data_IF_566037206883
#
_entry.id   IF_566037206883
#
_cell.length_a   1.000
_cell.length_b   1.000
_cell.length_c   1.000
_cell.angle_alpha   90.00
_cell.angle_beta   90.00
_cell.angle_gamma   90.00
#
_symmetry.space_group_name_H-M   'P 1'
#
loop_
_entity.id
_entity.type
_entity.pdbx_description
1 polymer ?
#
# COMPACT_ATOMS: atom_id res chain seq x y z
N UNK A 1 56.15 -23.94 -26.47
CA UNK A 1 56.26 -23.06 -26.65
C UNK A 1 54.71 -22.22 -26.53
N UNK A 2 54.24 -21.60 -25.87
CA UNK A 2 52.91 -20.43 -25.43
C UNK A 2 51.44 -21.24 -25.35
N UNK A 3 51.19 -20.59 -24.23
CA UNK A 3 50.84 -19.42 -23.54
C UNK A 3 49.56 -19.92 -22.52
N UNK A 4 49.77 -19.78 -21.64
CA UNK A 4 48.50 -18.88 -20.38
C UNK A 4 47.92 -18.15 -20.63
N UNK A 5 46.79 -18.24 -19.81
CA UNK A 5 45.40 -17.43 -19.65
C UNK A 5 44.10 -17.89 -20.75
N UNK A 6 43.05 -18.03 -19.87
CA UNK A 6 42.25 -17.23 -19.44
C UNK A 6 41.35 -17.76 -18.56
N UNK A 7 41.29 -18.19 -16.79
CA UNK A 7 40.54 -17.34 -16.50
C UNK A 7 39.13 -17.01 -16.45
N UNK A 8 38.73 -17.34 -15.61
CA UNK A 8 37.64 -16.53 -15.08
C UNK A 8 35.95 -16.41 -15.58
N UNK A 9 34.46 -17.02 -14.81
CA UNK A 9 33.41 -16.74 -14.26
C UNK A 9 32.62 -17.59 -15.59
N UNK A 10 31.80 -18.15 -15.67
CA UNK A 10 30.69 -17.65 -14.93
C UNK A 10 30.06 -18.80 -14.04
N UNK A 11 29.89 -18.68 -12.48
CA UNK A 11 28.91 -19.55 -11.78
C UNK A 11 27.59 -18.78 -12.18
N UNK A 12 26.50 -18.58 -12.79
CA UNK A 12 25.51 -18.19 -12.93
C UNK A 12 25.01 -19.64 -12.48
N UNK A 13 25.02 -19.41 -10.89
CA UNK A 13 24.15 -18.71 -9.63
C UNK A 13 22.98 -18.12 -10.16
N UNK A 14 22.23 -18.47 -10.55
CA UNK A 14 20.96 -17.17 -10.81
C UNK A 14 20.57 -17.04 -9.65
N UNK A 15 21.11 -16.12 -8.42
CA UNK A 15 21.02 -15.16 -7.80
C UNK A 15 19.30 -15.42 -7.84
N UNK A 16 18.93 -16.33 -6.71
CA UNK A 16 17.31 -15.73 -6.61
C UNK A 16 16.86 -14.27 -6.56
N UNK A 17 16.10 -13.66 -7.95
CA UNK A 17 15.89 -12.04 -7.55
C UNK A 17 15.75 -11.70 -6.30
N UNK A 18 16.17 -10.78 -5.89
CA UNK A 18 16.06 -10.74 -4.35
C UNK A 18 15.04 -10.03 -3.82
N UNK A 19 14.06 -11.20 -3.84
CA UNK A 19 12.69 -10.43 -4.12
C UNK A 19 12.14 -10.21 -2.99
N UNK A 20 11.22 -8.97 -3.28
CA UNK A 20 11.39 -7.76 -2.57
C UNK A 20 10.92 -8.14 -1.00
N UNK A 21 11.70 -7.37 -0.04
CA UNK A 21 11.87 -8.15 1.24
C UNK A 21 10.37 -6.44 1.91
N UNK A 22 9.23 -5.88 1.27
CA UNK A 22 8.62 -4.66 1.32
C UNK A 22 7.76 -5.48 1.59
N UNK A 23 6.77 -5.57 2.95
CA UNK A 23 5.47 -6.19 3.49
C UNK A 23 4.81 -4.82 3.80
N UNK A 24 3.37 -4.72 3.76
CA UNK A 24 2.53 -3.48 3.86
C UNK A 24 1.87 -4.24 4.58
N UNK A 25 1.41 -3.60 5.98
CA UNK A 25 0.11 -4.20 6.36
C UNK A 25 -0.60 -2.93 6.98
N UNK A 26 -1.87 -2.96 6.32
CA UNK A 26 -2.70 -1.86 6.13
C UNK A 26 -3.92 -2.32 7.22
N UNK A 27 -4.22 -1.60 8.23
CA UNK A 27 -5.44 -1.38 9.08
C UNK A 27 -6.73 -0.78 8.87
N UNK A 28 -7.54 -1.35 8.51
CA UNK A 28 -8.37 -0.44 7.96
C UNK A 28 -9.78 0.16 9.44
N UNK A 29 -9.76 1.49 9.77
CA UNK A 29 -10.12 2.20 10.76
C UNK A 29 -11.40 2.69 10.68
N UNK A 30 -12.42 2.25 11.62
CA UNK A 30 -14.09 2.87 11.26
C UNK A 30 -13.97 4.30 12.67
N UNK A 31 -13.68 5.40 12.21
CA UNK A 31 -13.55 5.92 13.49
C UNK A 31 -15.29 7.04 13.96
N UNK A 32 -15.34 6.61 14.95
CA UNK A 32 -17.17 6.51 15.85
C UNK A 32 -16.97 8.47 15.40
N UNK A 33 -15.65 9.44 16.17
CA UNK A 33 -15.45 10.45 15.48
C UNK A 33 -13.92 10.67 15.27
N UNK A 34 -14.16 11.23 13.96
CA UNK A 34 -12.98 11.27 12.93
C UNK A 34 -11.96 12.20 13.76
N UNK A 35 -12.64 13.30 14.45
CA UNK A 35 -11.82 14.52 14.68
C UNK A 35 -11.04 14.39 15.66
N UNK A 36 -11.73 13.65 16.57
CA UNK A 36 -11.20 12.97 17.81
C UNK A 36 -10.04 11.66 17.80
N UNK A 37 -10.14 11.22 16.70
CA UNK A 37 -9.41 10.23 16.20
C UNK A 37 -8.10 10.39 15.66
N UNK A 38 -8.18 11.40 14.45
CA UNK A 38 -6.97 12.39 14.15
C UNK A 38 -6.19 13.03 15.22
N UNK A 39 -7.24 13.85 15.99
CA UNK A 39 -6.00 14.16 17.62
C UNK A 39 -5.33 13.10 18.13
N UNK A 40 -6.02 12.26 18.55
CA UNK A 40 -5.79 11.00 18.79
C UNK A 40 -4.34 10.39 18.10
N UNK A 41 -4.37 10.17 17.00
CA UNK A 41 -3.28 9.82 16.09
C UNK A 41 -1.59 11.03 16.87
N UNK A 42 -2.06 11.64 16.05
CA UNK A 42 -0.94 13.12 16.53
C UNK A 42 -0.49 12.95 17.60
N UNK A 43 -1.01 12.81 18.69
CA UNK A 43 -0.67 13.02 20.40
C UNK A 43 -0.20 11.72 20.78
N UNK A 44 -0.48 10.58 20.62
CA UNK A 44 -0.27 9.07 21.01
C UNK A 44 0.85 8.40 19.64
N UNK A 45 0.52 8.32 18.94
CA UNK A 45 0.79 7.45 17.70
C UNK A 45 2.07 7.80 17.31
N UNK A 46 1.90 9.01 16.59
CA UNK A 46 3.06 9.39 15.65
C UNK A 46 4.17 9.55 16.84
N UNK A 47 4.42 9.80 17.61
CA UNK A 47 5.43 9.89 18.50
C UNK A 47 6.13 8.34 18.26
N UNK A 48 5.33 7.18 18.67
CA UNK A 48 5.66 5.67 18.82
C UNK A 48 6.35 5.22 17.57
N UNK A 49 5.18 5.78 16.76
CA UNK A 49 6.07 5.38 14.71
C UNK A 49 6.98 5.99 14.26
N UNK A 50 7.04 7.56 14.79
CA UNK A 50 8.51 7.94 14.32
C UNK A 50 9.56 7.76 14.99
N UNK A 51 9.48 6.69 16.45
CA UNK A 51 10.26 5.76 17.08
C UNK A 51 10.62 4.84 16.34
N UNK A 52 9.73 4.30 16.22
CA UNK A 52 9.86 2.83 15.30
C UNK A 52 10.49 3.28 13.90
N UNK A 53 10.08 3.84 13.46
CA UNK A 53 10.99 3.93 12.02
C UNK A 53 12.34 4.81 12.41
N UNK A 54 12.59 5.47 13.00
CA UNK A 54 13.91 6.20 13.49
C UNK A 54 15.04 4.97 13.80
N UNK A 55 14.41 3.76 14.67
CA UNK A 55 15.10 2.29 15.26
C UNK A 55 15.21 1.27 13.80
N UNK A 56 14.75 1.89 12.90
CA UNK A 56 14.46 0.73 11.51
C UNK A 56 13.76 -0.75 12.02
N UNK A 57 12.25 -0.33 12.65
CA UNK A 57 11.32 -1.25 12.94
C UNK A 57 10.19 -1.13 11.87
N UNK A 58 10.27 -0.66 11.27
CA UNK A 58 8.80 0.31 10.17
C UNK A 58 10.35 0.71 9.29
N UNK A 59 9.80 0.86 8.20
CA UNK A 59 10.31 0.97 6.70
C UNK A 59 9.98 2.96 6.63
N UNK A 60 8.46 2.69 7.03
CA UNK A 60 7.49 3.84 6.90
C UNK A 60 6.22 3.56 7.55
N UNK A 61 5.46 4.79 7.99
CA UNK A 61 4.25 4.79 8.29
C UNK A 61 3.40 5.71 7.97
N UNK A 62 2.10 5.20 7.10
CA UNK A 62 1.36 6.81 6.69
C UNK A 62 -0.17 6.42 7.14
N UNK A 63 -0.77 7.11 7.52
CA UNK A 63 -2.42 7.44 7.50
C UNK A 63 -2.67 8.32 6.70
N UNK A 64 -4.04 7.47 6.39
CA UNK A 64 -4.69 8.01 4.98
C UNK A 64 -6.33 8.17 5.40
N UNK A 65 -6.90 9.25 4.47
CA UNK A 65 -8.54 9.27 5.30
C UNK A 65 -9.01 9.28 3.55
N UNK A 66 -10.39 8.53 4.51
CA UNK A 66 -11.10 8.76 3.10
C UNK A 66 -11.77 9.95 2.77
N UNK A 67 -12.14 10.53 1.74
CA UNK A 67 -12.52 11.65 0.63
C UNK A 67 -13.71 11.09 -0.18
N UNK A 68 -14.40 12.14 0.12
CA UNK A 68 -15.28 11.67 -1.53
C UNK A 68 -16.45 10.43 -1.04
N UNK A 69 -16.49 9.48 -0.34
CA UNK A 69 -17.17 8.17 -0.49
C UNK A 69 -17.63 7.77 0.95
N UNK A 70 -18.95 8.31 0.78
CA UNK A 70 -19.98 8.23 2.31
C UNK A 70 -19.92 7.36 2.62
N UNK A 71 -20.00 6.03 1.21
CA UNK A 71 -20.79 4.27 1.53
C UNK A 71 -19.39 3.63 2.09
N UNK A 72 -18.44 4.06 2.52
CA UNK A 72 -16.84 3.64 2.92
C UNK A 72 -17.47 2.57 4.61
N UNK A 73 -17.08 1.55 4.73
CA UNK A 73 -17.23 1.19 5.84
C UNK A 73 -15.89 1.51 7.07
N UNK A 74 -15.04 1.74 6.77
CA UNK A 74 -14.19 2.77 6.84
C UNK A 74 -14.04 4.02 6.84
N UNK A 75 -12.93 5.13 8.10
CA UNK A 75 -12.80 6.32 7.78
C UNK A 75 -11.10 6.46 7.73
N UNK A 76 -10.69 5.92 7.85
CA UNK A 76 -8.96 6.29 7.60
C UNK A 76 -8.19 4.50 7.54
N UNK A 77 -7.45 4.59 6.95
CA UNK A 77 -6.32 3.65 6.58
C UNK A 77 -4.96 3.85 7.49
N UNK A 78 -4.61 2.70 8.02
CA UNK A 78 -2.99 3.09 8.77
C UNK A 78 -2.65 2.16 7.59
N UNK A 79 -1.36 2.19 7.26
CA UNK A 79 0.00 1.49 6.69
C UNK A 79 1.05 1.44 7.27
N UNK A 80 1.31 0.34 7.69
CA UNK A 80 3.09 0.19 8.01
C UNK A 80 3.75 -0.56 6.92
N UNK A 81 4.79 0.30 6.69
CA UNK A 81 5.35 -0.47 5.61
C UNK A 81 6.49 -1.46 6.40
N UNK A 82 7.02 -2.17 6.11
CA UNK A 82 8.15 -3.22 7.12
C UNK A 82 9.36 -3.93 5.92
N UNK A 83 10.35 -4.24 6.48
CA UNK A 83 11.17 -5.03 5.98
C UNK A 83 11.07 -6.46 6.55
N UNK A 84 10.61 -7.49 5.59
CA UNK A 84 10.23 -8.60 5.97
C UNK A 84 11.33 -9.21 6.74
N UNK A 85 12.66 -9.41 6.64
CA UNK A 85 13.63 -9.91 6.45
C UNK A 85 14.05 -9.34 7.98
N UNK A 86 13.73 -8.22 8.29
CA UNK A 86 13.55 -6.97 10.16
C UNK A 86 12.23 -7.25 10.78
N UNK A 87 11.40 -7.96 10.27
CA UNK A 87 9.93 -8.31 10.50
C UNK A 87 10.14 -8.53 12.09
N UNK A 88 9.57 -8.13 13.13
CA UNK A 88 10.14 -8.45 14.62
C UNK A 88 9.66 -9.47 15.12
N UNK A 89 10.12 -10.55 15.08
CA UNK A 89 9.66 -11.57 15.77
C UNK A 89 9.19 -11.34 17.04
N UNK A 90 8.05 -11.97 17.48
CA UNK A 90 6.90 -11.57 18.66
C UNK A 90 8.19 -10.89 20.02
N UNK A 91 7.60 -9.92 20.63
CA UNK A 91 8.58 -9.43 22.30
C UNK A 91 8.50 -7.58 22.26
N UNK A 92 8.74 -7.09 21.27
CA UNK A 92 9.36 -5.32 21.03
C UNK A 92 7.91 -4.47 21.27
N UNK A 93 7.96 -4.20 22.34
CA UNK A 93 6.74 -3.74 22.83
C UNK A 93 7.01 -2.16 22.25
N UNK A 94 6.35 -1.55 21.56
CA UNK A 94 6.49 0.34 20.84
C UNK A 94 6.64 1.22 21.93
N UNK A 95 5.35 1.00 22.76
CA UNK A 95 5.72 1.79 23.99
C UNK A 95 6.58 1.82 24.54
N UNK A 96 7.47 1.09 24.67
CA UNK A 96 8.67 1.07 25.84
C UNK A 96 9.45 1.60 25.39
N UNK A 97 9.52 1.67 24.05
CA UNK A 97 10.73 2.87 23.51
C UNK A 97 10.18 4.31 23.35
N UNK A 98 9.43 4.66 23.78
CA UNK A 98 9.01 6.01 24.39
C UNK A 98 9.37 6.61 25.75
N UNK A 99 9.02 5.45 26.34
CA UNK A 99 9.15 5.29 27.69
C UNK A 99 8.27 5.03 28.76
N UNK A 100 7.58 4.80 28.40
CA UNK A 100 5.82 4.65 28.23
C UNK A 100 5.70 3.24 29.31
N UNK A 101 5.09 3.69 30.17
CA UNK A 101 4.42 2.33 31.33
C UNK A 101 3.53 1.27 30.65
N UNK A 102 3.32 0.25 31.17
CA UNK A 102 2.21 -0.44 30.36
C UNK A 102 0.94 -0.22 30.79
N UNK A 103 0.75 0.60 31.96
CA UNK A 103 -0.48 0.84 32.62
C UNK A 103 -0.91 2.32 31.88
N UNK A 104 0.37 3.07 31.35
CA UNK A 104 -0.05 4.37 30.22
C UNK A 104 -0.56 3.70 28.81
N UNK A 105 0.08 2.54 28.74
CA UNK A 105 -0.42 2.32 27.63
C UNK A 105 -1.48 1.81 27.37
N UNK A 106 -2.15 0.99 28.32
CA UNK A 106 -3.52 0.47 28.22
C UNK A 106 -4.60 1.57 28.56
N UNK A 107 -4.68 2.48 29.29
CA UNK A 107 -5.56 3.38 29.26
C UNK A 107 -5.39 4.44 28.05
N UNK A 108 -3.88 4.57 27.04
CA UNK A 108 -3.91 4.45 25.42
C UNK A 108 -5.13 3.96 24.80
N UNK A 109 -4.56 2.59 24.92
CA UNK A 109 -5.65 1.57 24.05
C UNK A 109 -6.99 1.54 24.67
N UNK A 110 -7.73 1.71 25.74
CA UNK A 110 -8.53 1.81 26.21
C UNK A 110 -9.70 3.44 25.63
N UNK A 111 -8.85 4.41 25.81
CA UNK A 111 -9.17 5.65 25.07
C UNK A 111 -9.13 5.51 23.38
N UNK A 112 -8.30 5.37 22.85
CA UNK A 112 -8.63 4.57 21.47
C UNK A 112 -9.28 3.36 21.31
N UNK A 113 -9.89 2.81 21.66
CA UNK A 113 -10.93 1.42 21.04
C UNK A 113 -12.52 2.36 21.94
N UNK A 114 -12.48 3.28 21.90
CA UNK A 114 -14.08 4.35 22.66
C UNK A 114 -14.00 4.57 21.23
N UNK A 115 -13.40 5.49 20.91
CA UNK A 115 -13.71 6.13 19.52
C UNK A 115 -13.28 5.43 18.11
N UNK A 116 -12.95 4.87 18.05
CA UNK A 116 -12.86 3.88 16.78
C UNK A 116 -13.05 2.24 17.25
N UNK A 117 -13.46 2.20 15.88
CA UNK A 117 -13.59 0.52 15.65
C UNK A 117 -12.56 0.05 14.55
N UNK A 118 -11.61 -1.53 14.91
CA UNK A 118 -10.64 -2.10 13.54
C UNK A 118 -11.25 -2.88 12.86
N UNK A 119 -11.84 -2.64 11.66
CA UNK A 119 -13.15 -3.25 10.70
C UNK A 119 -12.34 -4.18 9.83
N UNK A 120 -11.13 -4.24 9.59
CA UNK A 120 -9.98 -4.99 8.70
C UNK A 120 -8.72 -4.82 9.12
N UNK A 121 -7.90 -6.02 8.66
CA UNK A 121 -6.47 -5.93 8.45
C UNK A 121 -6.13 -6.26 7.43
N UNK A 122 -5.22 -6.20 6.50
CA UNK A 122 -4.60 -7.33 5.52
C UNK A 122 -3.30 -6.47 5.41
N UNK A 123 -2.66 -7.57 4.49
CA UNK A 123 -1.01 -7.88 4.48
C UNK A 123 -0.81 -7.81 2.99
N UNK A 124 0.14 -7.35 2.36
CA UNK A 124 0.56 -7.15 0.92
C UNK A 124 1.92 -7.29 0.83
N UNK A 125 2.08 -7.95 -0.43
CA UNK A 125 3.21 -8.00 -0.89
C UNK A 125 3.26 -7.06 -2.39
N UNK A 126 4.08 -6.45 -2.69
CA UNK A 126 4.54 -5.50 -3.81
C UNK A 126 4.87 -6.43 -5.13
N UNK A 127 4.02 -6.00 -6.57
CA UNK A 127 4.47 -7.29 -7.41
C UNK A 127 5.40 -6.17 -8.21
N UNK A 128 5.42 -4.83 -8.40
CA UNK A 128 5.54 -4.05 -9.24
C UNK A 128 7.19 -3.59 -9.13
N UNK A 129 7.87 -3.81 -8.04
CA UNK A 129 9.21 -3.20 -7.68
C UNK A 129 9.19 -1.55 -7.20
N UNK A 130 8.30 -1.18 -6.36
CA UNK A 130 7.32 -0.75 -5.87
C UNK A 130 6.66 0.25 -7.01
N UNK A 131 6.08 1.42 -5.94
CA UNK A 131 5.43 2.31 -7.30
C UNK A 131 6.18 3.02 -8.09
N UNK A 132 5.92 2.67 -9.45
CA UNK A 132 6.01 3.23 -11.04
C UNK A 132 5.65 4.67 -10.71
N UNK A 133 6.46 5.26 -11.32
CA UNK A 133 6.53 7.01 -10.72
C UNK A 133 6.72 7.71 -12.11
N UNK A 134 5.98 8.61 -12.28
CA UNK A 134 6.45 9.83 -13.35
C UNK A 134 7.61 10.08 -13.08
N UNK A 135 8.42 10.46 -14.46
CA UNK A 135 10.29 10.89 -13.95
C UNK A 135 10.46 11.67 -12.96
N UNK A 136 11.60 11.60 -12.38
CA UNK A 136 11.90 12.85 -11.79
C UNK A 136 11.01 13.18 -10.17
N UNK A 137 10.29 12.24 -9.84
CA UNK A 137 9.69 11.88 -8.53
C UNK A 137 9.92 11.20 -7.24
N UNK A 138 10.51 11.83 -6.54
CA UNK A 138 10.84 11.26 -5.24
C UNK A 138 9.92 11.46 -3.65
N UNK A 139 8.97 12.07 -4.33
CA UNK A 139 8.15 11.99 -2.82
C UNK A 139 6.52 11.11 -3.02
N UNK A 140 5.94 11.31 -2.07
CA UNK A 140 4.60 10.02 -1.95
C UNK A 140 3.12 11.30 -2.04
N UNK A 141 2.68 10.93 -3.17
CA UNK A 141 1.70 11.66 -3.37
C UNK A 141 0.72 12.03 -2.57
N UNK A 142 -0.37 12.69 -2.65
CA UNK A 142 -1.59 13.51 -1.46
C UNK A 142 -2.78 12.34 -1.90
N UNK A 143 -2.87 12.15 -2.61
CA UNK A 143 -4.43 11.01 -3.37
C UNK A 143 -3.91 10.02 -3.66
N UNK A 144 -4.42 9.20 -2.80
CA UNK A 144 -4.26 7.40 -2.99
C UNK A 144 -5.52 7.13 -3.45
N UNK A 145 -5.98 6.84 -4.97
CA UNK A 145 -7.20 6.15 -5.43
C UNK A 145 -6.86 4.45 -5.29
N UNK A 146 -7.20 4.03 -3.91
CA UNK A 146 -7.09 2.47 -3.67
C UNK A 146 -8.17 1.41 -4.46
N UNK A 147 -7.99 1.30 -5.45
CA UNK A 147 -8.83 -0.34 -6.23
C UNK A 147 -8.89 -1.47 -5.18
N UNK A 148 -9.27 -2.24 -4.64
CA UNK A 148 -9.52 -3.37 -4.34
C UNK A 148 -10.10 -4.20 -5.24
N UNK A 149 -9.49 -4.90 -5.77
CA UNK A 149 -9.67 -6.08 -6.93
C UNK A 149 -9.65 -7.74 -6.31
N UNK A 150 -10.84 -8.42 -7.30
CA UNK A 150 -10.85 -9.58 -6.68
C UNK A 150 -10.31 -10.15 -7.97
N UNK A 151 -9.28 -10.99 -8.29
CA UNK A 151 -8.55 -11.78 -9.36
C UNK A 151 -9.41 -12.86 -9.39
N UNK A 152 -9.87 -13.63 -10.78
CA UNK A 152 -10.39 -14.65 -10.86
C UNK A 152 -9.31 -16.01 -10.33
N UNK A 153 -9.87 -17.19 -10.18
CA UNK A 153 -9.17 -18.24 -9.67
C UNK A 153 -8.46 -18.73 -11.00
N UNK A 154 -7.42 -19.45 -10.82
CA UNK A 154 -6.57 -19.42 -11.95
C UNK A 154 -5.64 -18.60 -12.83
N UNK A 155 -6.39 -17.40 -12.52
CA UNK A 155 -5.83 -16.17 -13.64
C UNK A 155 -5.13 -15.69 -13.36
N UNK A 156 -4.61 -15.52 -11.67
CA UNK A 156 -3.35 -14.67 -10.80
C UNK A 156 -2.25 -14.01 -11.82
N UNK A 157 -1.71 -15.04 -12.68
CA UNK A 157 -0.33 -15.14 -13.01
C UNK A 157 -0.48 -14.01 -14.34
N UNK A 158 -1.74 -13.99 -14.75
CA UNK A 158 -2.19 -13.90 -16.37
C UNK A 158 -2.43 -12.43 -16.05
N UNK A 159 -3.25 -12.12 -15.06
CA UNK A 159 -3.64 -10.66 -14.74
C UNK A 159 -2.59 -9.41 -13.74
N UNK A 160 -1.94 -10.33 -13.24
CA UNK A 160 -0.43 -9.14 -12.98
C UNK A 160 0.30 -9.12 -13.88
N UNK A 161 0.36 -10.00 -14.68
CA UNK A 161 1.37 -10.09 -16.03
C UNK A 161 0.85 -8.94 -16.77
N UNK A 162 -0.49 -9.07 -16.97
CA UNK A 162 -1.29 -7.75 -17.91
C UNK A 162 -1.41 -6.61 -16.91
N UNK A 163 -1.20 -6.30 -15.60
CA UNK A 163 -1.34 -5.69 -15.44
C UNK A 163 0.04 -5.12 -15.20
N UNK A 164 0.95 -5.50 -14.94
CA UNK A 164 2.54 -5.00 -14.93
C UNK A 164 2.68 -4.22 -16.25
N UNK A 165 2.52 -5.52 -17.23
CA UNK A 165 2.77 -4.86 -18.68
C UNK A 165 1.88 -3.48 -19.50
N UNK A 166 1.05 -3.12 -18.93
CA UNK A 166 0.20 -2.00 -19.43
C UNK A 166 0.46 -1.12 -18.51
N UNK A 167 0.79 -1.06 -17.70
CA UNK A 167 1.38 0.45 -16.26
C UNK A 167 2.95 0.10 -16.16
N UNK A 168 3.56 -0.21 -17.11
CA UNK A 168 5.14 -0.06 -16.67
C UNK A 168 5.48 1.31 -16.83
N UNK A 169 4.86 2.33 -17.18
CA UNK A 169 5.32 3.81 -17.10
C UNK A 169 3.87 4.61 -16.95
N UNK A 170 4.15 6.09 -16.36
CA UNK A 170 3.32 6.74 -16.08
C UNK A 170 3.29 8.18 -17.24
N UNK A 171 2.77 8.05 -18.48
CA UNK A 171 3.02 9.24 -19.43
C UNK A 171 2.66 10.78 -18.71
N UNK A 172 3.73 10.97 -19.28
CA UNK A 172 4.11 12.94 -19.28
C UNK A 172 3.06 13.66 -19.44
N UNK A 173 1.91 13.08 -19.38
CA UNK A 173 0.59 14.26 -19.86
C UNK A 173 -0.28 13.16 -18.59
N UNK A 174 -0.20 12.35 -18.35
CA UNK A 174 -1.50 12.03 -17.51
C UNK A 174 -1.20 12.55 -15.87
N UNK A 175 -2.49 13.07 -15.65
CA UNK A 175 -3.07 13.68 -14.18
C UNK A 175 -2.50 12.17 -13.04
N UNK A 176 -2.17 11.28 -13.37
CA UNK A 176 -1.65 9.95 -12.60
C UNK A 176 -0.72 10.31 -12.72
N UNK A 177 0.19 10.47 -11.34
CA UNK A 177 1.81 10.84 -10.75
C UNK A 177 2.65 9.40 -11.08
N UNK A 178 2.01 8.74 -10.30
CA UNK A 178 2.39 7.10 -9.77
C UNK A 178 0.96 6.37 -9.89
N UNK A 179 1.45 4.53 -9.98
CA UNK A 179 0.81 3.78 -9.56
C UNK A 179 1.61 2.55 -9.07
N UNK A 180 0.95 1.91 -8.09
CA UNK A 180 1.83 0.61 -7.54
C UNK A 180 0.49 -0.58 -7.11
N UNK A 181 0.82 -2.07 -7.35
CA UNK A 181 0.40 -3.17 -7.53
C UNK A 181 0.82 -4.26 -6.45
N UNK A 182 0.05 -4.04 -5.61
CA UNK A 182 0.07 -5.83 -4.20
C UNK A 182 -0.98 -6.71 -4.90
N UNK A 183 0.26 -7.65 -4.03
CA UNK A 183 -1.59 -9.17 -3.89
C UNK A 183 -1.03 -9.42 -2.25
N UNK A 184 -2.49 -9.78 -1.94
CA UNK A 184 -2.90 -10.36 -0.57
C UNK A 184 -2.02 -11.38 -0.06
N UNK A 185 -1.22 -11.64 1.32
CA UNK A 185 -1.02 -12.56 1.87
C UNK A 185 -1.65 -13.01 2.66
N UNK A 186 -1.82 -14.52 2.75
CA UNK A 186 -2.13 -15.15 4.02
C UNK A 186 -3.89 -16.04 3.55
N UNK A 187 -4.69 -15.22 3.05
CA UNK A 187 -5.94 -15.42 2.71
C UNK A 187 -5.93 -15.74 1.40
N UNK A 188 -6.91 -16.68 0.91
CA UNK A 188 -7.20 -17.69 -0.43
C UNK A 188 -8.59 -17.82 -0.59
N UNK A 189 -9.35 -18.14 -1.71
CA UNK A 189 -10.43 -18.79 -1.61
C UNK A 189 -11.68 -17.67 -1.96
N UNK A 190 -12.53 -18.45 -2.35
CA UNK A 190 -13.58 -17.70 -2.75
C UNK A 190 -14.70 -16.57 -1.91
N UNK A 191 -14.14 -17.02 -0.39
CA UNK A 191 -14.95 -16.24 0.33
C UNK A 191 -14.35 -14.91 0.67
N UNK A 192 -13.06 -14.18 0.09
CA UNK A 192 -12.32 -13.11 0.47
C UNK A 192 -13.03 -12.43 -0.69
N UNK A 193 -13.10 -10.85 0.17
CA UNK A 193 -13.66 -9.79 -0.71
C UNK A 193 -12.89 -9.08 -1.92
N UNK A 194 -11.68 -9.14 -1.86
CA UNK A 194 -10.27 -8.78 -2.44
C UNK A 194 -9.45 -9.76 -2.37
N UNK A 195 -8.67 -9.76 -3.31
CA UNK A 195 -7.12 -10.47 -3.86
C UNK A 195 -5.92 -9.72 -3.78
N UNK A 196 -6.20 -8.32 -4.49
CA UNK A 196 -5.35 -7.49 -4.77
C UNK A 196 -5.25 -6.35 -4.76
N UNK A 197 -4.89 -5.46 -4.20
CA UNK A 197 -4.54 -4.00 -4.58
C UNK A 197 -3.70 -3.64 -5.91
N UNK A 198 -4.65 -2.37 -6.66
CA UNK A 198 -3.99 -1.30 -7.57
C UNK A 198 -4.00 0.07 -7.19
N UNK A 199 -2.87 0.40 -7.05
CA UNK A 199 -2.84 1.84 -6.02
C UNK A 199 -2.98 3.24 -7.40
N UNK A 200 -3.43 4.20 -7.32
CA UNK A 200 -4.22 5.15 -8.66
C UNK A 200 -3.28 6.17 -7.62
N UNK A 201 -2.13 7.04 -8.01
CA UNK A 201 -1.37 8.14 -7.30
C UNK A 201 -1.91 9.38 -8.05
N UNK A 202 -2.07 10.39 -7.18
CA UNK A 202 -2.18 12.12 -7.69
C UNK A 202 -1.91 12.84 -6.02
N UNK A 203 -1.26 14.07 -6.71
CA UNK A 203 -0.53 15.17 -6.24
C UNK A 203 -1.55 15.67 -5.18
N UNK A 204 -2.63 16.00 -6.36
CA UNK A 204 -4.15 16.86 -5.39
C UNK A 204 -5.37 16.11 -5.96
N UNK A 205 -6.58 16.54 -5.41
CA UNK A 205 -8.01 15.39 -5.26
C UNK A 205 -8.73 16.42 -6.60
N UNK A 206 -8.18 17.84 -6.99
CA UNK A 206 -8.36 18.21 -7.96
C UNK A 206 -7.76 17.59 -9.50
N UNK A 207 -6.81 17.04 -9.60
CA UNK A 207 -6.19 16.20 -10.37
C UNK A 207 -6.43 14.66 -10.54
N UNK A 208 -7.36 13.98 -9.44
CA UNK A 208 -7.47 12.67 -9.48
C UNK A 208 -9.03 12.89 -10.30
N UNK A 209 -9.51 14.23 -9.83
CA UNK A 209 -11.03 14.57 -10.59
C UNK A 209 -10.78 14.86 -12.09
N UNK A 210 -9.60 15.43 -11.88
CA UNK A 210 -9.25 15.69 -13.78
C UNK A 210 -9.35 14.62 -14.36
N UNK A 211 -9.17 13.42 -14.22
CA UNK A 211 -8.71 12.03 -14.64
C UNK A 211 -10.13 11.75 -15.15
N UNK A 212 -11.00 11.91 -14.43
CA UNK A 212 -12.36 11.75 -15.19
C UNK A 212 -13.41 12.40 -16.19
N UNK A 213 -12.60 13.66 -16.38
CA UNK A 213 -13.12 14.12 -17.71
C UNK A 213 -12.47 13.83 -18.98
N UNK A 214 -13.56 12.83 -19.41
CA UNK A 214 -12.52 12.10 -20.76
C UNK A 214 -14.17 11.94 -21.22
N UNK A 215 -14.09 12.11 -22.78
CA UNK A 215 -14.98 11.57 -23.62
C UNK A 215 -15.46 10.39 -23.34
N UNK A 216 -16.41 9.39 -23.17
CA UNK A 216 -16.97 8.21 -23.26
C UNK A 216 -16.75 7.95 -24.54
N UNK A 217 -16.16 6.23 -24.70
CA UNK A 217 -16.05 5.57 -26.02
C UNK A 217 -16.83 4.18 -25.71
N UNK A 218 -17.64 3.61 -26.76
CA UNK A 218 -17.46 2.10 -26.84
C UNK A 218 -16.84 1.22 -27.11
N UNK A 219 -16.65 0.43 -26.50
CA UNK A 219 -15.81 -0.75 -25.90
C UNK A 219 -15.68 -1.24 -28.33
N UNK A 220 -14.34 -1.56 -28.34
CA UNK A 220 -14.37 -2.38 -29.55
C UNK A 220 -14.05 -3.93 -29.81
N UNK A 221 -14.05 -4.94 -30.37
CA UNK A 221 -14.05 -5.91 -30.46
C UNK A 221 -12.76 -6.36 -30.50
N UNK A 222 -11.45 -5.67 -30.34
CA UNK A 222 -10.23 -6.15 -30.21
C UNK A 222 -9.38 -5.64 -28.78
N UNK A 223 -10.78 -5.09 -27.93
CA UNK A 223 -10.63 -4.46 -26.31
C UNK A 223 -10.08 -5.70 -25.46
N UNK A 224 -9.14 -5.41 -25.13
CA UNK A 224 -8.38 -6.17 -23.66
C UNK A 224 -9.50 -5.81 -22.63
N UNK A 225 -10.45 -7.28 -22.53
CA UNK A 225 -11.58 -7.30 -21.20
C UNK A 225 -10.38 -7.40 -19.87
N UNK A 226 -10.44 -6.70 -18.53
CA UNK A 226 -10.40 -6.56 -17.24
C UNK A 226 -11.35 -7.88 -16.81
N UNK A 227 -12.75 -7.56 -17.45
CA UNK A 227 -13.49 -8.21 -16.73
C UNK A 227 -13.32 -10.23 -16.92
N UNK A 228 -12.29 -10.14 -17.86
CA UNK A 228 -11.74 -11.84 -18.16
C UNK A 228 -11.29 -12.38 -17.26
N UNK A 229 -10.50 -11.28 -16.55
CA UNK A 229 -9.32 -11.62 -15.45
C UNK A 229 -9.40 -11.40 -13.79
N UNK A 230 -10.65 -10.36 -13.61
CA UNK A 230 -10.49 -9.53 -12.43
C UNK A 230 -11.75 -8.91 -12.14
N UNK A 231 -12.24 -8.40 -10.69
CA UNK A 231 -13.71 -7.99 -11.08
C UNK A 231 -12.73 -6.81 -9.80
N UNK A 232 -13.30 -5.34 -10.40
CA UNK A 232 -13.40 -4.37 -9.15
C UNK A 232 -14.45 -4.27 -7.92
N UNK A 233 -13.82 -4.31 -7.26
CA UNK A 233 -14.52 -4.64 -5.56
C UNK A 233 -15.44 -3.31 -5.10
N UNK A 234 -14.19 -2.46 -4.97
CA UNK A 234 -14.07 -1.18 -4.67
C UNK A 234 -12.98 0.06 -4.93
N UNK A 235 -13.52 1.20 -4.86
CA UNK A 235 -12.28 1.98 -5.27
C UNK A 235 -12.93 3.24 -4.20
N UNK A 236 -11.76 3.31 -3.65
CA UNK A 236 -11.82 4.48 -2.52
C UNK A 236 -10.83 5.27 -2.70
N UNK A 237 -11.20 6.52 -2.57
CA UNK A 237 -10.23 7.96 -2.35
C UNK A 237 -9.85 8.08 -1.13
N UNK A 238 -8.88 8.29 -1.14
CA UNK A 238 -7.71 8.76 0.36
C UNK A 238 -6.68 9.45 0.10
N UNK A 239 -7.24 10.22 1.09
CA UNK A 239 -6.00 11.87 1.37
C UNK A 239 -4.80 11.40 2.35
N UNK A 240 -3.62 11.86 2.33
CA UNK A 240 -2.94 11.90 3.25
C UNK A 240 -2.90 12.42 4.29
N UNK A 241 -3.27 12.05 5.27
CA UNK A 241 -2.85 13.03 6.51
C UNK A 241 -1.48 12.94 7.42
N UNK A 242 -1.07 11.59 7.64
CA UNK A 242 0.49 11.90 8.09
C UNK A 242 1.12 10.51 7.16
N UNK A 243 2.45 11.36 6.84
CA UNK A 243 2.74 10.34 6.48
C UNK A 243 4.91 10.95 7.17
N UNK A 244 5.32 9.30 7.21
CA UNK A 244 6.75 9.61 8.06
C UNK A 244 7.69 10.12 7.23
N UNK A 245 7.10 10.01 5.75
CA UNK A 245 8.43 10.71 4.92
C UNK A 245 8.20 12.10 4.63
N UNK A 246 7.52 13.26 5.05
CA UNK A 246 6.82 14.17 4.95
C UNK A 246 7.99 15.03 6.02
#
# INVERSE_FOLDING_TARGET
>A
MKKLLLICLLLFIASPAIGQTKLYDSVFINAKDPVAYDEFIKEHYAKIHKERVKRGYLLQWDVWKVVDTPQEDFTHMVTYIYDIEKYPNQGTKAYEMVGMSQHQWLTIQEKVNSIRDRIGQAKWSDLGNGMVRKKGMDYLPNIMVLNMIHAKEGSWGTYEKEELKRTAKIPANSARVGWSFHRRIGEYGDDILFTHLTIDWFDSYKSYLQNWYFEAQDRQEDDFDWNELRQLKKMVVLEKFISSTD
#
